data_IF_388726950738
#
_entry.id   IF_388726950738
#
_cell.length_a   1.000
_cell.length_b   1.000
_cell.length_c   1.000
_cell.angle_alpha   90.00
_cell.angle_beta   90.00
_cell.angle_gamma   90.00
#
_symmetry.space_group_name_H-M   'P 1'
#
loop_
_entity.id
_entity.type
_entity.pdbx_description
1 polymer ?
#
# COMPACT_ATOMS: atom_id res chain seq x y z
N UNK A 1 13.42 20.66 9.35
CA UNK A 1 14.65 19.10 9.26
C UNK A 1 12.82 18.01 9.00
N UNK A 2 12.17 18.18 9.18
CA UNK A 2 10.47 17.77 9.08
C UNK A 2 10.42 16.67 7.53
N UNK A 3 11.09 17.71 6.47
CA UNK A 3 11.06 16.79 5.22
C UNK A 3 12.06 15.45 5.50
N UNK A 4 13.27 16.15 5.83
CA UNK A 4 14.15 14.85 5.74
C UNK A 4 13.65 13.63 6.57
N UNK A 5 13.12 14.09 8.06
CA UNK A 5 12.53 12.86 8.99
C UNK A 5 11.40 12.16 7.86
N UNK A 6 10.59 12.91 7.12
CA UNK A 6 9.54 12.64 6.56
C UNK A 6 10.24 11.04 5.28
N UNK A 7 11.53 11.32 4.49
CA UNK A 7 12.10 10.60 3.72
C UNK A 7 12.39 9.25 4.70
N UNK A 8 13.31 10.13 6.21
CA UNK A 8 13.86 8.97 6.51
C UNK A 8 12.50 7.78 7.03
N UNK A 9 11.46 7.82 7.45
CA UNK A 9 10.25 7.67 8.08
C UNK A 9 9.85 6.53 6.60
N UNK A 10 10.05 7.13 5.64
CA UNK A 10 9.48 6.40 3.98
C UNK A 10 10.85 5.23 3.54
N UNK A 11 12.08 5.45 4.24
CA UNK A 11 12.99 4.59 3.80
C UNK A 11 12.51 3.54 5.29
N UNK A 12 12.26 3.71 6.47
CA UNK A 12 11.85 2.86 7.33
C UNK A 12 10.85 2.01 7.37
N UNK A 13 9.72 2.29 7.07
CA UNK A 13 8.57 1.93 6.15
C UNK A 13 9.18 0.95 5.34
N UNK A 14 9.83 1.07 3.86
CA UNK A 14 9.86 0.29 3.19
C UNK A 14 10.85 -0.71 4.27
N UNK A 15 11.83 -0.19 4.77
CA UNK A 15 12.76 -1.59 5.46
C UNK A 15 11.78 -2.56 6.70
N UNK A 16 10.79 -1.96 7.09
CA UNK A 16 9.62 -2.79 8.12
C UNK A 16 8.87 -3.83 6.93
N UNK A 17 8.63 -3.05 5.79
CA UNK A 17 7.75 -3.84 4.65
C UNK A 17 8.48 -4.70 4.25
N UNK A 18 9.45 -4.77 3.63
CA UNK A 18 10.50 -5.96 3.02
C UNK A 18 11.35 -6.73 4.07
N UNK A 19 11.90 -6.79 5.58
CA UNK A 19 11.66 -6.95 6.38
C UNK A 19 11.08 -8.56 6.56
N UNK A 20 10.10 -9.05 6.03
CA UNK A 20 9.01 -10.53 6.25
C UNK A 20 8.89 -10.93 4.28
N UNK A 21 8.93 -12.19 4.53
CA UNK A 21 8.51 -12.44 2.72
C UNK A 21 6.70 -12.56 3.06
N UNK A 22 6.33 -12.68 4.21
CA UNK A 22 4.77 -12.65 4.24
C UNK A 22 4.37 -11.21 3.92
N UNK A 23 4.95 -10.52 4.27
CA UNK A 23 4.08 -9.04 3.69
C UNK A 23 4.35 -8.59 2.52
N UNK A 24 5.29 -8.59 1.66
CA UNK A 24 5.61 -8.89 0.30
C UNK A 24 4.55 -9.81 -0.49
N UNK A 25 4.53 -11.59 0.07
CA UNK A 25 3.55 -12.09 -0.81
C UNK A 25 2.21 -11.65 -0.84
N UNK A 26 1.61 -11.83 0.65
CA UNK A 26 0.29 -10.87 0.69
C UNK A 26 0.15 -9.52 0.12
N UNK A 27 1.09 -8.72 -0.35
CA UNK A 27 1.16 -7.54 -0.90
C UNK A 27 0.96 -8.30 -2.93
N UNK A 28 1.76 -9.30 -3.37
CA UNK A 28 1.81 -9.55 -4.30
C UNK A 28 0.24 -10.44 -4.94
N UNK A 29 -0.36 -11.47 -3.61
CA UNK A 29 -1.54 -11.85 -3.93
C UNK A 29 -2.45 -10.71 -4.16
N UNK A 30 -2.35 -9.95 -3.35
CA UNK A 30 -3.20 -8.45 -3.38
C UNK A 30 -3.24 -7.90 -4.88
N UNK A 31 -2.05 -7.52 -4.70
CA UNK A 31 -2.11 -6.87 -6.47
C UNK A 31 -2.10 -7.50 -7.61
N UNK A 32 -2.42 -8.93 -7.63
CA UNK A 32 -2.72 -10.22 -8.68
C UNK A 32 -3.90 -9.99 -8.93
N UNK A 33 -4.85 -9.96 -7.62
CA UNK A 33 -6.14 -9.92 -7.35
C UNK A 33 -6.86 -8.77 -7.79
N UNK A 34 -5.89 -7.25 -7.39
CA UNK A 34 -6.34 -6.02 -8.24
C UNK A 34 -6.51 -5.98 -9.33
N UNK A 35 -5.31 -6.45 -10.27
CA UNK A 35 -4.76 -6.16 -11.47
C UNK A 35 -5.77 -7.25 -12.57
N UNK A 36 -5.80 -8.42 -11.38
CA UNK A 36 -7.11 -8.92 -13.07
C UNK A 36 -8.20 -8.95 -12.38
N UNK A 37 -8.81 -8.15 -11.64
CA UNK A 37 -10.29 -7.39 -11.25
C UNK A 37 -10.23 -6.18 -12.64
N UNK A 38 -9.63 -5.63 -12.81
CA UNK A 38 -9.55 -4.32 -13.92
C UNK A 38 -9.46 -4.83 -15.37
N UNK A 39 -8.30 -5.62 -15.39
CA UNK A 39 -8.30 -6.40 -16.71
C UNK A 39 -9.42 -7.35 -17.48
N UNK A 40 -9.77 -7.88 -16.44
CA UNK A 40 -10.99 -8.90 -16.89
C UNK A 40 -12.00 -8.51 -16.43
N UNK A 41 -12.58 -7.27 -15.98
CA UNK A 41 -13.62 -6.69 -15.73
C UNK A 41 -14.97 -6.77 -16.20
N UNK A 42 -14.59 -6.86 -18.08
CA UNK A 42 -15.85 -7.44 -18.55
C UNK A 42 -16.20 -9.01 -18.86
N UNK A 43 -14.98 -9.98 -17.88
CA UNK A 43 -15.50 -11.14 -17.92
C UNK A 43 -15.88 -11.55 -16.93
N UNK A 44 -16.00 -10.94 -15.48
CA UNK A 44 -16.19 -10.97 -14.17
C UNK A 44 -17.93 -11.39 -14.11
N UNK A 45 -18.46 -12.13 -13.45
CA UNK A 45 -19.86 -11.64 -13.45
C UNK A 45 -20.17 -10.90 -12.02
N UNK A 46 -21.29 -10.22 -11.98
CA UNK A 46 -21.29 -9.22 -11.01
C UNK A 46 -20.74 -9.87 -9.12
N UNK A 47 -20.96 -11.19 -9.27
CA UNK A 47 -20.80 -12.10 -8.35
C UNK A 47 -19.34 -12.29 -7.64
N UNK A 48 -18.38 -12.52 -8.86
CA UNK A 48 -17.21 -13.33 -8.65
C UNK A 48 -16.57 -11.97 -8.63
N UNK A 49 -16.96 -10.50 -9.34
CA UNK A 49 -16.52 -9.52 -8.78
C UNK A 49 -16.35 -8.81 -6.97
N UNK A 50 -17.67 -8.94 -6.88
CA UNK A 50 -17.87 -8.75 -5.64
C UNK A 50 -16.82 -9.65 -4.54
N UNK A 51 -16.92 -11.13 -5.14
CA UNK A 51 -16.55 -11.94 -4.15
C UNK A 51 -14.62 -11.61 -4.04
N UNK A 52 -14.38 -11.53 -5.42
CA UNK A 52 -12.71 -10.98 -5.21
C UNK A 52 -12.45 -9.82 -4.44
N UNK A 53 -13.34 -9.10 -4.64
CA UNK A 53 -13.23 -7.15 -3.70
C UNK A 53 -13.28 -7.66 -2.12
N UNK A 54 -13.56 -9.04 -2.04
CA UNK A 54 -14.27 -8.66 -0.36
C UNK A 54 -12.62 -9.80 0.01
N UNK A 55 -12.15 -10.60 -0.93
CA UNK A 55 -11.49 -11.55 -0.57
C UNK A 55 -9.72 -10.75 -0.63
N UNK A 56 -9.57 -9.79 -1.70
CA UNK A 56 -8.77 -8.75 -1.39
C UNK A 56 -8.58 -8.00 -0.26
N UNK A 57 -10.08 -6.95 0.09
CA UNK A 57 -9.73 -6.54 1.03
C UNK A 57 -9.61 -7.27 2.43
N UNK A 58 -10.26 -8.31 2.23
CA UNK A 58 -9.73 -9.23 3.77
C UNK A 58 -8.10 -9.47 3.59
N UNK A 59 -7.72 -10.18 2.34
CA UNK A 59 -6.25 -9.75 2.60
C UNK A 59 -5.58 -9.03 3.05
N UNK A 60 -6.05 -7.67 2.63
CA UNK A 60 -5.41 -6.05 3.26
C UNK A 60 -5.63 -6.11 4.52
N UNK A 61 -6.54 -6.15 4.87
CA UNK A 61 -6.89 -5.86 6.43
C UNK A 61 -6.01 -7.11 7.35
N UNK A 62 -5.74 -8.23 6.42
CA UNK A 62 -5.04 -9.19 7.29
C UNK A 62 -3.55 -9.05 7.33
N UNK A 63 -3.06 -8.18 6.37
CA UNK A 63 -1.60 -7.95 6.33
C UNK A 63 -1.53 -6.44 6.78
N UNK A 64 -2.48 -5.84 7.26
CA UNK A 64 -2.71 -4.49 8.09
C UNK A 64 -2.30 -4.82 9.71
N UNK A 65 -3.24 -5.64 9.77
CA UNK A 65 -3.15 -6.77 11.42
C UNK A 65 -1.97 -7.14 11.50
N UNK A 66 -1.12 -7.93 10.55
CA UNK A 66 0.35 -8.27 10.47
C UNK A 66 1.51 -7.42 11.04
N UNK A 67 1.09 -6.56 10.25
CA UNK A 67 2.29 -5.31 10.89
C UNK A 67 2.47 -4.67 12.12
N UNK A 68 1.11 -4.56 12.55
CA UNK A 68 1.00 -4.16 14.11
C UNK A 68 1.29 -6.00 14.64
N UNK A 69 1.08 -6.88 14.64
CA UNK A 69 1.70 -7.76 15.38
C UNK A 69 3.16 -7.97 15.43
N UNK A 70 3.79 -7.87 14.09
CA UNK A 70 4.91 -7.36 14.28
C UNK A 70 6.21 -6.47 14.30
N UNK A 71 5.62 -5.26 13.88
CA UNK A 71 6.03 -3.78 14.23
C UNK A 71 5.61 -3.68 16.21
N UNK A 72 5.33 -4.26 17.12
CA UNK A 72 4.99 -4.31 18.35
C UNK A 72 5.25 -5.69 19.16
N UNK A 73 5.90 -6.71 18.07
CA UNK A 73 6.53 -7.96 19.13
C UNK A 73 5.62 -8.94 19.99
N UNK A 74 4.18 -8.77 19.23
CA UNK A 74 2.74 -9.01 20.06
C UNK A 74 2.22 -10.62 19.53
N UNK A 75 1.83 -10.95 20.55
CA UNK A 75 1.06 -12.38 20.18
C UNK A 75 -0.53 -12.15 18.95
N UNK A 76 -0.95 -12.79 18.49
CA UNK A 76 -2.25 -12.15 18.11
C UNK A 76 -3.36 -12.53 19.12
N UNK A 77 -3.82 -11.32 19.49
CA UNK A 77 -4.90 -11.01 20.67
C UNK A 77 -5.36 -10.15 20.46
N UNK A 78 -7.01 -9.62 19.97
CA UNK A 78 -7.10 -8.26 19.88
C UNK A 78 -7.58 -7.64 20.65
N UNK A 79 -7.68 -7.91 21.82
CA UNK A 79 -7.93 -7.03 23.53
C UNK A 79 -6.25 -6.48 24.08
N UNK A 80 -4.94 -7.29 22.91
CA UNK A 80 -3.82 -6.55 23.22
C UNK A 80 -3.41 -5.55 22.17
N UNK A 81 -4.05 -6.08 21.02
CA UNK A 81 -3.69 -5.19 19.51
C UNK A 81 -4.44 -3.49 20.19
N UNK A 82 -5.86 -3.63 20.29
CA UNK A 82 -6.66 -2.55 20.86
C UNK A 82 -6.15 -1.70 21.98
N UNK A 83 -5.30 -2.36 22.91
CA UNK A 83 -4.44 -1.58 24.13
C UNK A 83 -3.58 -0.77 23.40
N UNK A 84 -2.59 -1.80 22.66
CA UNK A 84 -1.21 -1.10 21.44
C UNK A 84 -1.95 0.14 20.91
N UNK A 85 -2.88 0.22 19.84
CA UNK A 85 -3.35 1.09 19.17
C UNK A 85 -3.88 2.22 20.34
N UNK A 86 -4.20 1.76 21.40
CA UNK A 86 -4.60 3.32 22.21
C UNK A 86 -3.92 3.92 22.94
N UNK A 87 -2.45 2.80 23.15
CA UNK A 87 -1.49 3.61 23.66
C UNK A 87 -0.38 4.59 22.88
N UNK A 88 -0.59 4.05 21.63
CA UNK A 88 0.28 5.17 20.82
C UNK A 88 -0.46 6.07 20.92
N UNK A 89 -2.31 6.30 20.23
CA UNK A 89 -2.57 7.57 20.18
C UNK A 89 -2.93 8.54 21.82
N UNK A 90 -2.07 7.89 22.98
CA UNK A 90 -2.30 8.91 24.08
C UNK A 90 -0.33 9.43 24.15
N UNK A 91 0.38 8.60 23.54
CA UNK A 91 1.85 9.24 23.72
C UNK A 91 1.92 10.47 22.35
N UNK A 92 0.85 10.95 21.44
CA UNK A 92 0.88 11.55 20.46
C UNK A 92 1.25 12.94 20.73
N UNK A 93 2.65 13.83 20.25
CA UNK A 93 2.45 15.34 20.61
C UNK A 93 1.92 15.71 19.52
N UNK A 94 0.59 16.32 19.34
CA UNK A 94 0.14 16.74 18.79
C UNK A 94 0.51 18.20 17.58
N UNK A 95 1.44 18.79 18.13
CA UNK A 95 2.45 20.01 17.46
C UNK A 95 2.68 18.92 16.32
N UNK A 96 3.40 17.81 16.65
CA UNK A 96 4.20 17.05 16.02
C UNK A 96 3.65 16.40 14.85
N UNK A 97 1.98 15.59 15.36
CA UNK A 97 1.59 15.17 14.63
C UNK A 97 1.10 15.43 13.34
N UNK A 98 1.05 16.92 13.22
CA UNK A 98 0.51 17.75 12.24
C UNK A 98 1.60 17.64 11.15
N UNK A 99 3.08 18.08 11.72
CA UNK A 99 4.27 18.02 10.96
C UNK A 99 4.44 16.69 9.78
N UNK A 100 4.32 16.03 10.80
CA UNK A 100 4.36 14.44 10.33
C UNK A 100 3.58 14.06 9.50
N UNK A 101 2.06 14.46 9.00
CA UNK A 101 1.05 14.75 8.50
C UNK A 101 1.25 15.03 7.23
N UNK A 102 1.78 16.45 7.55
CA UNK A 102 2.33 17.19 6.39
C UNK A 102 3.08 16.37 5.48
N UNK A 103 4.45 16.21 5.78
CA UNK A 103 5.50 15.76 5.85
C UNK A 103 4.99 14.28 4.68
N UNK A 104 3.85 13.19 5.38
CA UNK A 104 3.70 12.16 4.63
C UNK A 104 2.71 12.71 3.49
N UNK A 105 1.81 14.12 3.85
CA UNK A 105 1.46 14.41 2.25
C UNK A 105 2.60 14.93 1.20
N UNK A 106 2.94 15.36 1.82
CA UNK A 106 3.67 16.07 0.77
C UNK A 106 5.04 14.71 -0.07
N UNK A 107 5.49 13.60 0.91
CA UNK A 107 6.00 12.55 0.47
C UNK A 107 5.35 11.33 -0.14
N UNK A 108 3.93 10.84 0.22
CA UNK A 108 3.38 10.18 -0.85
C UNK A 108 2.47 10.84 -2.41
N UNK A 109 1.94 12.39 -2.00
CA UNK A 109 2.48 13.64 -3.26
C UNK A 109 3.00 13.53 -4.11
N UNK A 110 4.40 13.39 -3.80
CA UNK A 110 5.52 12.91 -4.68
C UNK A 110 5.88 11.68 -5.25
N UNK A 111 5.36 10.59 -4.30
CA UNK A 111 5.59 9.41 -4.91
C UNK A 111 4.58 9.28 -6.22
N UNK A 112 3.58 9.36 -5.77
CA UNK A 112 2.12 9.29 -6.77
C UNK A 112 2.50 10.11 -7.73
N UNK A 113 3.07 11.51 -7.68
CA UNK A 113 3.30 11.92 -9.45
C UNK A 113 4.28 11.49 -10.37
N UNK A 114 5.70 10.74 -9.32
CA UNK A 114 6.12 10.10 -9.95
C UNK A 114 5.35 8.61 -10.86
N UNK A 115 5.08 7.70 -10.04
CA UNK A 115 4.11 6.61 -10.48
C UNK A 115 3.33 7.57 -11.61
N UNK A 116 2.71 8.44 -11.81
CA UNK A 116 1.88 9.32 -12.99
C UNK A 116 2.61 9.22 -13.87
N UNK A 117 4.26 9.75 -14.11
CA UNK A 117 5.12 10.42 -15.06
C UNK A 117 5.30 8.54 -15.66
N UNK A 118 5.77 8.09 -14.70
CA UNK A 118 6.36 6.52 -15.29
C UNK A 118 5.56 5.78 -15.82
N UNK A 119 3.99 5.90 -15.70
CA UNK A 119 2.91 5.28 -16.15
C UNK A 119 2.13 5.93 -16.98
N UNK A 120 3.26 7.02 -17.43
CA UNK A 120 2.18 7.56 -18.35
C UNK A 120 2.31 7.60 -19.74
N UNK A 121 0.99 7.56 -20.41
CA UNK A 121 0.36 6.88 -21.90
C UNK A 121 1.64 6.43 -23.48
N UNK A 122 2.18 7.20 -22.92
CA UNK A 122 3.71 7.18 -23.82
C UNK A 122 4.41 6.16 -23.64
N UNK A 123 4.93 5.73 -22.44
CA UNK A 123 5.64 4.59 -22.04
C UNK A 123 5.28 3.63 -22.07
N UNK A 124 3.56 3.75 -21.52
CA UNK A 124 2.76 2.32 -21.61
C UNK A 124 2.69 1.52 -23.10
N UNK A 125 2.72 2.12 -24.27
CA UNK A 125 2.21 2.12 -25.46
C UNK A 125 3.79 1.78 -25.82
N UNK A 126 4.92 1.94 -25.10
CA UNK A 126 6.16 1.41 -25.63
C UNK A 126 6.60 -0.33 -24.86
N UNK A 127 6.06 0.09 -23.89
CA UNK A 127 5.86 -1.49 -22.95
C UNK A 127 4.93 -2.19 -23.66
N UNK A 128 3.80 -2.10 -23.67
CA UNK A 128 2.70 -2.98 -24.79
C UNK A 128 3.46 -3.36 -25.88
N UNK A 129 4.22 -2.49 -26.74
CA UNK A 129 4.49 -3.06 -27.85
C UNK A 129 5.99 -3.63 -27.93
N UNK A 130 6.86 -3.32 -26.45
CA UNK A 130 7.85 -4.40 -26.36
C UNK A 130 7.56 -6.06 -26.36
N UNK A 131 6.75 -6.05 -24.86
CA UNK A 131 5.83 -7.20 -24.85
C UNK A 131 4.83 -8.10 -25.67
N UNK A 132 4.48 -7.52 -27.08
CA UNK A 132 3.30 -7.81 -27.59
C UNK A 132 2.40 -7.77 -27.29
N UNK A 133 1.70 -7.03 -26.50
CA UNK A 133 0.42 -7.45 -25.68
C UNK A 133 -0.82 -6.20 -26.16
N UNK A 134 -1.30 -7.10 -27.39
CA UNK A 134 -2.31 -6.24 -28.05
C UNK A 134 -3.78 -7.04 -27.68
N UNK A 135 -4.45 -7.36 -26.34
CA UNK A 135 -5.24 -8.05 -26.02
C UNK A 135 -6.11 -7.08 -24.98
N UNK A 136 -5.43 -6.14 -24.99
CA UNK A 136 -5.84 -5.26 -23.88
C UNK A 136 -5.99 -3.65 -24.38
N UNK A 137 -6.85 -3.04 -23.94
CA UNK A 137 -6.51 -1.55 -24.60
C UNK A 137 -5.30 -0.39 -23.58
N UNK A 138 -4.83 0.60 -23.73
CA UNK A 138 -3.04 0.96 -23.29
C UNK A 138 -4.33 1.45 -21.81
N UNK A 139 -5.57 2.53 -21.69
CA UNK A 139 -5.94 2.62 -21.09
C UNK A 139 -6.13 1.24 -19.54
N UNK A 140 -6.64 0.54 -19.86
CA UNK A 140 -7.08 -0.73 -19.66
C UNK A 140 -5.23 -1.21 -18.65
N UNK A 141 -4.95 -1.50 -19.30
CA UNK A 141 -3.40 -1.92 -18.83
C UNK A 141 -2.44 -0.79 -18.06
N UNK A 142 -2.89 0.64 -18.36
CA UNK A 142 -2.10 1.37 -17.85
C UNK A 142 -3.02 1.20 -16.31
N UNK A 143 -3.95 1.18 -16.27
CA UNK A 143 -4.42 1.37 -15.44
C UNK A 143 -4.40 0.10 -14.18
N UNK A 144 -4.44 -1.12 -14.47
CA UNK A 144 -3.75 -2.10 -14.19
C UNK A 144 -2.27 -2.24 -13.58
N UNK A 145 -1.55 -1.55 -14.64
CA UNK A 145 0.30 -1.06 -13.71
C UNK A 145 -0.15 -0.54 -12.40
N UNK A 146 -0.62 0.84 -12.85
CA UNK A 146 -0.72 1.87 -12.00
C UNK A 146 -1.69 1.29 -10.14
N UNK A 147 -2.21 0.15 -10.45
CA UNK A 147 -2.97 -0.34 -9.34
C UNK A 147 -2.22 -1.18 -8.77
N UNK A 148 -1.58 -2.09 -9.36
CA UNK A 148 -0.55 -3.02 -8.87
C UNK A 148 0.52 -2.44 -8.15
N UNK A 149 0.89 -1.52 -8.94
CA UNK A 149 2.17 -0.83 -8.60
C UNK A 149 2.10 -0.20 -6.88
N UNK A 150 0.82 0.42 -6.99
CA UNK A 150 0.22 1.12 -5.68
C UNK A 150 -0.24 0.08 -4.66
N UNK A 151 -0.61 -1.00 -4.73
CA UNK A 151 -1.17 -2.31 -4.32
C UNK A 151 0.35 -2.80 -3.37
N UNK A 152 1.35 -2.51 -4.03
CA UNK A 152 2.66 -3.52 -3.75
C UNK A 152 3.57 -2.27 -2.82
N UNK A 153 3.85 -1.25 -3.75
CA UNK A 153 4.96 -0.37 -3.16
C UNK A 153 4.53 0.91 -2.20
N UNK A 154 2.97 1.40 -2.94
CA UNK A 154 2.58 2.67 -1.97
C UNK A 154 1.40 2.60 -0.73
N UNK A 155 0.27 1.59 -1.07
CA UNK A 155 -0.66 1.82 -0.50
C UNK A 155 -0.08 0.71 0.80
N UNK A 156 0.96 -0.08 0.95
CA UNK A 156 1.07 -1.39 2.21
C UNK A 156 1.88 0.32 2.81
N UNK A 157 2.90 0.52 2.18
CA UNK A 157 3.88 1.45 2.89
C UNK A 157 3.39 2.78 3.57
N UNK A 158 2.40 3.09 3.29
CA UNK A 158 1.72 4.62 3.21
C UNK A 158 0.85 4.15 4.62
N UNK A 159 0.72 2.82 5.43
CA UNK A 159 -0.16 2.16 6.22
C UNK A 159 0.84 2.23 7.41
N UNK A 160 2.26 1.68 6.85
CA UNK A 160 3.23 1.38 7.78
C UNK A 160 3.64 2.73 8.60
N UNK A 161 3.71 3.64 7.62
CA UNK A 161 4.51 5.01 8.06
C UNK A 161 3.27 5.46 8.71
N UNK A 162 2.04 5.54 8.17
CA UNK A 162 0.99 6.02 9.55
C UNK A 162 0.96 5.35 10.63
N UNK A 163 1.36 4.34 10.80
CA UNK A 163 1.47 3.66 11.91
C UNK A 163 2.61 4.21 13.02
N UNK A 164 4.13 4.20 11.55
CA UNK A 164 4.95 5.01 12.81
C UNK A 164 5.05 6.64 13.41
N UNK A 165 3.89 7.11 12.53
CA UNK A 165 3.72 8.38 12.93
C UNK A 165 2.55 8.41 14.03
N UNK A 166 1.58 7.63 14.45
CA UNK A 166 0.60 7.31 15.63
C UNK A 166 0.95 7.24 16.44
N UNK A 167 2.55 6.41 16.54
CA UNK A 167 3.11 5.36 17.59
C UNK A 167 2.48 4.15 17.56
N UNK A 168 2.13 3.30 16.67
CA UNK A 168 1.16 1.79 16.86
C UNK A 168 2.39 0.80 16.87
N UNK A 169 3.40 1.35 15.89
CA UNK A 169 4.50 0.38 15.97
C UNK A 169 5.82 1.03 15.81
N UNK A 170 6.79 0.09 16.48
CA UNK A 170 8.33 1.00 16.30
C UNK A 170 8.90 1.42 15.29
#
# INVERSE_FOLDING_TARGET
>A
MFIIDSFLTLISSYQFYFSSFMFIGLGIITTVGRVSQVLLKEKFSKLSYLITELCVEGLRLLQYVFFILIGRNIIFNFNIIWQSITQGFLEINYPQIIWDLLGFLIVFGLYNFLIFILFSKNNISKIMKRFNIERYSIKSFQLALVLGFKNLFLIPISVIYLLIIFKIIL
#
